data_IF_355940640734
#
_entry.id   IF_355940640734
#
_cell.length_a   1.000
_cell.length_b   1.000
_cell.length_c   1.000
_cell.angle_alpha   90.00
_cell.angle_beta   90.00
_cell.angle_gamma   90.00
#
_symmetry.space_group_name_H-M   'P 1'
#
loop_
_entity.id
_entity.type
_entity.pdbx_description
1 polymer ?
#
# COMPACT_ATOMS: atom_id res chain seq x y z
N UNK A 1 1.21 18.74 0.62
CA UNK A 1 1.82 19.14 1.30
C UNK A 1 2.43 17.59 2.44
N UNK A 2 4.06 18.03 2.30
CA UNK A 2 4.60 16.67 3.38
C UNK A 2 4.46 16.82 4.91
N UNK A 3 3.71 16.09 5.68
CA UNK A 3 3.56 16.39 6.96
C UNK A 3 5.31 15.41 7.53
N UNK A 4 5.43 16.48 8.59
CA UNK A 4 7.36 16.61 9.17
C UNK A 4 7.27 15.84 9.75
N UNK A 5 7.62 14.61 10.21
CA UNK A 5 7.45 13.38 11.13
C UNK A 5 8.80 14.04 11.88
N UNK A 6 8.53 14.28 13.03
CA UNK A 6 9.33 14.56 13.96
C UNK A 6 10.20 13.73 14.72
N UNK A 7 11.75 14.10 13.98
CA UNK A 7 12.73 12.77 14.99
C UNK A 7 13.00 12.76 16.11
N UNK A 8 12.66 11.20 16.51
CA UNK A 8 12.92 11.09 18.37
C UNK A 8 13.59 11.85 18.60
N UNK A 9 13.78 12.20 20.18
CA UNK A 9 14.99 12.71 20.65
C UNK A 9 15.79 11.55 20.81
N UNK A 10 17.44 11.60 21.00
CA UNK A 10 18.27 10.85 21.14
C UNK A 10 18.24 10.67 21.87
N UNK A 11 18.01 9.21 22.13
CA UNK A 11 17.82 7.81 23.59
C UNK A 11 19.04 8.11 24.42
N UNK A 12 20.36 8.81 24.06
CA UNK A 12 21.21 9.53 25.13
C UNK A 12 22.06 10.46 24.45
N UNK A 13 21.97 11.65 25.44
CA UNK A 13 22.65 12.71 25.03
C UNK A 13 24.35 12.78 24.28
N UNK A 14 24.05 12.45 22.87
CA UNK A 14 25.52 12.44 21.80
C UNK A 14 25.37 14.05 21.53
N UNK A 15 26.42 14.69 21.40
CA UNK A 15 27.58 16.01 21.12
C UNK A 15 27.29 16.26 19.70
N UNK A 16 26.71 16.22 19.01
CA UNK A 16 27.16 16.82 17.92
C UNK A 16 28.03 18.17 17.57
N UNK A 17 28.99 18.08 16.47
CA UNK A 17 29.64 18.92 15.99
C UNK A 17 29.69 19.44 14.73
N UNK A 18 28.92 19.33 14.47
CA UNK A 18 27.69 19.78 13.16
C UNK A 18 28.09 21.07 12.97
N UNK A 19 28.76 22.01 11.94
CA UNK A 19 28.46 23.26 11.64
C UNK A 19 27.28 23.83 10.85
N UNK A 20 27.12 23.30 9.99
CA UNK A 20 25.93 23.55 8.97
C UNK A 20 24.53 22.63 9.84
N UNK A 21 23.22 23.70 9.52
CA UNK A 21 22.21 22.92 10.14
C UNK A 21 21.79 22.17 8.94
N UNK A 22 21.37 21.47 9.19
CA UNK A 22 20.54 20.49 8.23
C UNK A 22 19.09 20.91 7.68
N UNK A 23 18.62 21.73 6.82
CA UNK A 23 17.27 22.53 6.72
C UNK A 23 16.17 20.89 6.53
N UNK A 24 16.39 19.59 6.37
CA UNK A 24 15.49 19.06 5.69
C UNK A 24 15.76 17.52 7.04
N UNK A 25 14.66 17.48 7.59
CA UNK A 25 15.04 16.42 8.36
C UNK A 25 15.20 14.91 7.79
N UNK A 26 15.59 13.97 8.03
CA UNK A 26 15.71 12.35 7.69
C UNK A 26 13.98 12.09 7.70
N UNK A 27 14.19 11.72 6.19
CA UNK A 27 12.96 10.69 6.09
C UNK A 27 12.89 9.52 6.40
N UNK A 28 11.62 9.14 6.62
CA UNK A 28 11.44 7.51 6.67
C UNK A 28 11.91 6.81 5.91
N UNK A 29 12.83 6.19 6.36
CA UNK A 29 14.04 4.91 5.08
C UNK A 29 13.30 4.05 4.96
N UNK A 30 12.52 3.66 5.73
CA UNK A 30 11.24 2.42 4.60
C UNK A 30 9.64 2.69 4.25
N UNK A 31 9.82 4.37 4.01
CA UNK A 31 8.75 5.08 3.33
C UNK A 31 8.62 4.56 2.06
N UNK A 32 9.87 4.21 1.23
CA UNK A 32 9.17 3.58 -0.09
C UNK A 32 8.37 1.87 0.12
N UNK A 33 9.03 0.99 0.68
CA UNK A 33 8.53 0.01 0.47
C UNK A 33 7.12 -0.06 1.34
N UNK A 34 7.27 0.78 2.60
CA UNK A 34 5.68 0.56 3.20
C UNK A 34 4.54 0.98 2.05
N UNK A 35 5.08 2.88 1.63
CA UNK A 35 4.12 3.20 0.75
C UNK A 35 3.98 2.56 -0.73
N UNK A 36 4.35 1.95 -1.21
CA UNK A 36 4.04 1.28 -2.57
C UNK A 36 3.76 -0.12 -1.92
N UNK A 37 3.89 -1.21 -1.25
CA UNK A 37 2.60 -2.00 -1.27
C UNK A 37 1.07 -1.33 -0.71
N UNK A 38 1.32 0.01 0.11
CA UNK A 38 0.05 0.43 0.47
C UNK A 38 -0.87 0.78 -0.48
N UNK A 39 -0.03 1.33 -1.42
CA UNK A 39 -0.87 1.94 -2.92
C UNK A 39 -1.17 0.27 -3.36
N UNK A 40 -0.32 -0.92 -3.62
CA UNK A 40 -0.88 -1.59 -4.46
C UNK A 40 -1.77 -2.21 -3.61
N UNK A 41 -1.71 -2.72 -2.41
CA UNK A 41 -3.39 -3.04 -1.85
C UNK A 41 -4.30 -2.54 -1.86
N UNK A 42 -4.56 -0.89 -2.01
CA UNK A 42 -5.47 0.14 -1.65
C UNK A 42 -5.76 0.27 -0.06
N UNK A 43 -4.94 -0.36 0.98
CA UNK A 43 -5.73 0.05 2.00
C UNK A 43 -6.12 1.11 3.03
N UNK A 44 -6.41 1.22 4.17
CA UNK A 44 -6.56 2.34 5.13
C UNK A 44 -5.60 3.78 4.91
N UNK A 45 -4.85 3.30 5.10
CA UNK A 45 -3.40 3.95 5.33
C UNK A 45 -3.34 4.86 3.72
N UNK A 46 -3.72 3.96 2.47
CA UNK A 46 -3.11 4.37 1.21
C UNK A 46 -4.65 5.53 0.91
N UNK A 47 -5.73 4.70 1.49
CA UNK A 47 -7.32 5.69 1.34
C UNK A 47 -6.92 7.05 1.95
N UNK A 48 -6.55 7.05 3.14
CA UNK A 48 -6.31 8.46 3.90
C UNK A 48 -5.47 9.01 3.21
N UNK A 49 -4.27 8.87 2.64
CA UNK A 49 -3.32 9.50 2.07
C UNK A 49 -3.81 10.22 0.89
N UNK A 50 -4.85 9.34 0.12
CA UNK A 50 -5.86 9.95 -1.07
C UNK A 50 -6.62 10.92 -0.68
N UNK A 51 -7.15 10.59 0.01
CA UNK A 51 -8.28 11.97 0.98
C UNK A 51 -7.53 12.98 1.54
N UNK A 52 -6.27 12.92 2.08
CA UNK A 52 -5.69 14.23 2.31
C UNK A 52 -5.31 14.94 1.28
N UNK A 53 -4.66 13.95 -0.18
CA UNK A 53 -3.90 14.81 -1.36
C UNK A 53 -5.34 15.54 -2.79
N UNK A 54 -6.50 14.79 -1.92
CA UNK A 54 -7.54 15.45 -2.92
C UNK A 54 -7.81 16.89 -2.24
N UNK A 55 -7.98 16.86 -0.65
CA UNK A 55 -7.91 18.31 0.04
C UNK A 55 -7.12 18.80 -0.37
N UNK A 56 -5.83 18.58 -0.85
CA UNK A 56 -4.79 19.45 -0.67
C UNK A 56 -4.71 19.81 -2.22
N UNK A 57 -5.33 19.03 -3.12
CA UNK A 57 -5.05 19.44 -4.27
C UNK A 57 -4.22 19.10 -5.22
N UNK A 58 -3.20 17.81 -4.54
CA UNK A 58 -1.99 17.43 -4.96
C UNK A 58 -2.75 15.95 -5.83
N UNK A 59 -1.70 16.00 -7.32
CA UNK A 59 -2.27 14.91 -7.99
C UNK A 59 -1.26 14.10 -8.31
N UNK A 60 -0.01 13.85 -7.67
CA UNK A 60 0.66 12.76 -7.34
C UNK A 60 0.78 11.67 -6.97
N UNK A 61 -0.64 11.25 -6.28
CA UNK A 61 -0.92 9.73 -5.53
C UNK A 61 -2.57 9.61 -6.78
N UNK A 62 -1.82 8.16 -6.65
CA UNK A 62 -2.94 7.74 -7.75
C UNK A 62 -4.25 7.19 -7.06
N UNK A 63 -5.44 7.57 -7.95
CA UNK A 63 -7.15 7.57 -7.15
C UNK A 63 -7.27 6.44 -7.38
N UNK A 64 -6.84 5.26 -7.51
CA UNK A 64 -7.28 4.04 -8.53
C UNK A 64 -5.88 3.04 -7.05
N UNK A 65 -6.31 1.62 -6.66
CA UNK A 65 -5.10 1.05 -6.19
C UNK A 65 -5.08 0.36 -7.20
N UNK A 66 -3.64 -0.28 -6.94
CA UNK A 66 -2.98 -0.75 -7.83
C UNK A 66 -3.93 -2.61 -8.32
N UNK A 67 -3.87 -3.03 -7.04
CA UNK A 67 -4.81 -4.77 -7.53
C UNK A 67 -6.18 -3.98 -8.53
N UNK A 68 -7.24 -2.94 -7.70
CA UNK A 68 -7.91 -2.72 -8.62
C UNK A 68 -7.83 -2.12 -10.39
N UNK A 69 -6.76 -1.65 -10.52
CA UNK A 69 -6.63 -1.13 -11.72
C UNK A 69 -6.29 -2.43 -12.87
N UNK A 70 -5.18 -3.22 -12.09
CA UNK A 70 -4.98 -4.61 -12.19
C UNK A 70 -6.41 -5.78 -12.35
N UNK A 71 -7.23 -5.25 -11.85
CA UNK A 71 -8.29 -6.14 -12.04
C UNK A 71 -9.63 -5.37 -13.06
N UNK A 72 -9.90 -4.21 -13.34
CA UNK A 72 -10.32 -3.06 -14.36
C UNK A 72 -9.59 -3.46 -15.72
N UNK A 73 -8.02 -3.74 -16.11
CA UNK A 73 -7.40 -3.95 -17.10
C UNK A 73 -7.37 -4.99 -17.61
N UNK A 74 -8.06 -6.36 -16.67
CA UNK A 74 -8.33 -7.60 -17.44
C UNK A 74 -9.41 -8.10 -17.56
N UNK A 75 -10.40 -6.97 -17.37
CA UNK A 75 -11.86 -7.02 -17.30
C UNK A 75 -12.52 -6.48 -18.40
N UNK A 76 -13.29 -7.24 -19.17
CA UNK A 76 -14.11 -8.26 -19.11
C UNK A 76 -13.27 -9.06 -19.98
N UNK A 77 -13.16 -10.52 -19.62
CA UNK A 77 -12.40 -11.78 -20.20
C UNK A 77 -13.86 -12.04 -21.18
N UNK A 78 -13.25 -12.19 -22.33
CA UNK A 78 -14.59 -12.75 -23.40
C UNK A 78 -13.61 -13.77 -24.26
N UNK A 79 -14.85 -14.88 -24.84
CA UNK A 79 -14.61 -16.25 -25.66
C UNK A 79 -14.38 -15.63 -26.64
N UNK A 80 -13.97 -16.31 -27.90
CA UNK A 80 -13.87 -15.47 -29.41
C UNK A 80 -14.75 -15.68 -30.03
N UNK A 81 -16.40 -16.22 -29.47
CA UNK A 81 -17.54 -15.56 -29.76
C UNK A 81 -18.63 -14.58 -29.56
N UNK A 82 -17.78 -14.10 -28.56
CA UNK A 82 -18.40 -12.92 -27.72
C UNK A 82 -19.77 -13.25 -27.17
N UNK A 83 -20.10 -14.59 -26.65
CA UNK A 83 -21.00 -15.10 -26.13
C UNK A 83 -21.10 -15.47 -24.67
N UNK A 84 -19.75 -15.38 -24.31
CA UNK A 84 -20.05 -15.77 -22.57
C UNK A 84 -18.30 -14.62 -21.91
N UNK A 85 -18.94 -14.07 -21.00
CA UNK A 85 -18.12 -12.84 -20.50
C UNK A 85 -17.68 -13.30 -19.01
N UNK A 86 -16.51 -13.13 -18.49
CA UNK A 86 -16.16 -13.33 -17.12
C UNK A 86 -15.91 -11.94 -16.45
N UNK A 87 -16.08 -11.07 -15.57
CA UNK A 87 -15.96 -10.22 -14.84
C UNK A 87 -15.62 -10.20 -13.07
N UNK A 88 -14.48 -9.30 -13.06
CA UNK A 88 -14.01 -9.26 -11.70
C UNK A 88 -14.37 -7.94 -10.95
N UNK A 89 -14.76 -7.48 -9.57
CA UNK A 89 -15.71 -6.44 -9.12
C UNK A 89 -14.94 -6.17 -7.59
N UNK A 90 -15.43 -6.91 -7.04
CA UNK A 90 -14.85 -6.66 -5.74
C UNK A 90 -13.51 -7.47 -5.10
N UNK A 91 -12.46 -7.13 -4.19
CA UNK A 91 -11.37 -7.76 -3.47
C UNK A 91 -11.37 -7.56 -2.24
N UNK A 92 -11.22 -9.04 -1.54
CA UNK A 92 -10.75 -8.09 0.01
C UNK A 92 -10.09 -9.25 0.35
N UNK A 93 -9.22 -8.65 1.61
CA UNK A 93 -7.90 -9.96 2.16
C UNK A 93 -8.99 -10.29 3.26
N UNK A 94 -8.63 -11.52 3.41
CA UNK A 94 -8.58 -12.09 5.06
C UNK A 94 -7.51 -12.11 5.61
N UNK A 95 -7.20 -11.79 7.25
CA UNK A 95 -6.49 -12.04 8.39
C UNK A 95 -4.95 -12.66 8.19
N UNK A 96 -4.14 -12.84 7.80
CA UNK A 96 -3.50 -14.05 7.86
C UNK A 96 -3.65 -15.04 8.67
N UNK A 97 -3.27 -16.46 8.26
CA UNK A 97 -3.43 -17.46 9.22
C UNK A 97 -3.01 -17.96 10.16
N UNK A 98 -1.31 -17.43 10.25
CA UNK A 98 -0.15 -17.60 11.53
C UNK A 98 -0.17 -15.94 11.44
N UNK A 99 1.08 -15.78 12.66
CA UNK A 99 1.44 -14.76 13.14
C UNK A 99 2.83 -15.08 12.15
N UNK A 100 3.93 -13.27 12.37
CA UNK A 100 5.23 -13.27 11.73
C UNK A 100 6.11 -13.92 12.71
N UNK A 101 5.85 -14.66 13.83
CA UNK A 101 6.52 -15.35 14.82
C UNK A 101 6.55 -16.45 14.68
N UNK A 102 5.38 -17.38 14.37
CA UNK A 102 4.87 -18.47 13.89
C UNK A 102 5.40 -18.97 12.22
N UNK A 103 5.12 -17.57 11.49
CA UNK A 103 5.76 -18.17 10.36
C UNK A 103 7.62 -18.12 10.36
N UNK A 104 8.36 -17.91 11.14
CA UNK A 104 9.50 -17.66 10.99
C UNK A 104 9.73 -19.06 11.94
N UNK A 105 9.43 -19.04 12.73
CA UNK A 105 9.79 -20.28 13.95
C UNK A 105 9.19 -21.53 12.92
N UNK A 106 8.30 -21.64 12.23
CA UNK A 106 7.82 -23.08 11.56
C UNK A 106 8.09 -22.93 10.14
N UNK A 107 8.82 -21.32 9.71
CA UNK A 107 9.43 -22.06 7.85
C UNK A 107 7.90 -21.93 7.28
N UNK A 108 6.92 -20.88 7.94
CA UNK A 108 5.66 -20.77 7.21
C UNK A 108 6.12 -19.37 6.49
N UNK A 109 5.52 -18.94 5.06
CA UNK A 109 5.55 -17.65 4.70
C UNK A 109 4.09 -17.39 4.99
N UNK A 110 4.44 -16.07 6.09
CA UNK A 110 3.77 -14.93 5.99
C UNK A 110 2.56 -14.36 5.05
N UNK A 111 1.57 -14.39 4.68
CA UNK A 111 0.37 -14.06 3.91
C UNK A 111 -0.69 -14.58 4.36
N UNK A 112 -1.68 -13.46 3.37
CA UNK A 112 -2.74 -12.68 3.67
C UNK A 112 -3.91 -13.72 2.26
N UNK A 113 -4.62 -14.22 2.81
CA UNK A 113 -6.03 -15.09 1.58
C UNK A 113 -6.36 -13.87 0.89
N UNK A 114 -6.58 -13.96 -0.47
CA UNK A 114 -6.92 -12.49 -1.53
C UNK A 114 -8.36 -13.17 -1.87
N UNK A 115 -9.65 -12.84 -1.63
CA UNK A 115 -10.84 -12.86 -2.17
C UNK A 115 -11.43 -12.00 -3.70
N UNK A 116 -11.72 -12.45 -4.46
CA UNK A 116 -12.06 -11.81 -5.20
C UNK A 116 -13.75 -12.25 -6.24
N UNK A 117 -14.79 -11.19 -6.42
CA UNK A 117 -16.09 -11.31 -6.35
C UNK A 117 -15.91 -11.59 -7.85
N UNK A 118 -16.37 -12.84 -8.53
CA UNK A 118 -16.19 -12.63 -10.13
C UNK A 118 -17.88 -12.80 -10.60
N UNK A 119 -18.32 -12.19 -11.49
CA UNK A 119 -19.32 -12.47 -11.89
C UNK A 119 -19.45 -12.91 -13.77
N UNK A 120 -20.19 -13.91 -13.71
CA UNK A 120 -20.34 -14.67 -15.38
C UNK A 120 -21.31 -13.94 -15.99
N UNK A 121 -21.58 -13.94 -17.17
CA UNK A 121 -22.56 -13.43 -18.11
C UNK A 121 -22.91 -14.36 -19.16
#
# INVERSE_FOLDING_TARGET
MRTPVSPAPPISPRVSFAKIREPLEVPNLLALQTASFDTLLGNERWQARVEAAQEAGETDIPMTSGLEEIFEEISPIEDFSQTMSLSFRDHRFEPPKYTVEQCRDKDFTYSAPLFVTAEFM
#
